data_IF_177975057236
#
_entry.id   IF_177975057236
#
_cell.length_a   1.000
_cell.length_b   1.000
_cell.length_c   1.000
_cell.angle_alpha   90.00
_cell.angle_beta   90.00
_cell.angle_gamma   90.00
#
_symmetry.space_group_name_H-M   'P 1'
#
loop_
_entity.id
_entity.type
_entity.pdbx_description
1 polymer ?
#
# COMPACT_ATOMS: atom_id res chain seq x y z
N UNK A 1 5.24 -9.77 -10.30
CA UNK A 1 5.32 -8.26 -9.76
C UNK A 1 6.04 -8.64 -8.55
N UNK A 2 5.90 -9.98 -7.70
CA UNK A 2 6.43 -10.04 -6.65
C UNK A 2 5.65 -9.24 -5.18
N UNK A 3 4.30 -8.51 -5.57
CA UNK A 3 4.21 -7.32 -4.71
C UNK A 3 2.91 -8.38 -3.59
N UNK A 4 2.84 -7.83 -2.42
CA UNK A 4 1.71 -8.76 -1.90
C UNK A 4 0.36 -7.99 -2.14
N UNK A 5 0.45 -6.70 -2.68
CA UNK A 5 -0.85 -5.92 -2.88
C UNK A 5 -1.34 -6.28 -4.30
N UNK A 6 -2.80 -6.13 -4.12
CA UNK A 6 -3.26 -6.62 -5.25
C UNK A 6 -3.44 -5.96 -6.16
N UNK A 7 -2.25 -5.81 -7.25
CA UNK A 7 -2.34 -5.31 -8.44
C UNK A 7 -3.23 -5.03 -9.43
N UNK A 8 -4.28 -6.21 -9.83
CA UNK A 8 -5.62 -6.30 -10.09
C UNK A 8 -6.82 -5.98 -9.85
N UNK A 9 -6.93 -5.65 -8.36
CA UNK A 9 -7.56 -4.37 -7.65
C UNK A 9 -7.01 -3.35 -7.82
N UNK A 10 -6.06 -2.82 -7.54
CA UNK A 10 -5.38 -1.03 -8.26
C UNK A 10 -5.99 -0.97 -9.28
N UNK A 11 -5.79 -1.83 -10.71
CA UNK A 11 -5.92 -1.60 -12.00
C UNK A 11 -7.47 -1.26 -11.91
N UNK A 12 -8.51 -2.38 -11.49
CA UNK A 12 -9.58 -2.10 -11.47
C UNK A 12 -10.15 -1.02 -11.13
N UNK A 13 -9.56 0.00 -9.87
CA UNK A 13 -10.07 1.12 -9.53
C UNK A 13 -9.33 2.15 -10.03
N UNK A 14 -8.71 1.99 -10.38
CA UNK A 14 -8.24 3.41 -11.60
C UNK A 14 -8.76 3.45 -12.35
N UNK A 15 -9.51 1.96 -12.97
CA UNK A 15 -10.21 2.26 -14.35
C UNK A 15 -12.08 2.87 -13.56
N UNK A 16 -12.15 2.40 -12.86
CA UNK A 16 -13.62 2.71 -12.13
C UNK A 16 -13.07 4.54 -11.24
N UNK A 17 -12.48 4.90 -11.18
CA UNK A 17 -12.28 6.10 -10.62
C UNK A 17 -12.33 7.32 -11.79
N UNK A 18 -12.50 6.68 -12.95
CA UNK A 18 -12.02 7.88 -14.15
C UNK A 18 -11.04 9.29 -14.15
N UNK A 19 -10.37 8.41 -13.57
CA UNK A 19 -8.49 9.21 -13.66
C UNK A 19 -8.02 9.68 -14.75
N UNK A 20 -8.33 9.13 -15.96
CA UNK A 20 -8.27 8.46 -17.48
C UNK A 20 -8.65 7.74 -18.28
N UNK A 21 -8.97 8.26 -19.74
CA UNK A 21 -9.58 7.26 -20.73
C UNK A 21 -9.12 5.96 -20.83
N UNK A 22 -7.32 5.67 -20.56
CA UNK A 22 -7.17 4.58 -20.53
C UNK A 22 -5.69 4.25 -19.38
N UNK A 23 -5.64 3.16 -19.22
CA UNK A 23 -4.65 2.57 -18.31
C UNK A 23 -3.53 2.03 -18.69
N UNK A 24 -2.20 2.40 -18.48
CA UNK A 24 -1.58 1.39 -18.84
C UNK A 24 -1.21 0.31 -18.20
N UNK A 25 -0.43 -0.83 -18.51
CA UNK A 25 -0.58 -1.78 -18.14
C UNK A 25 0.66 -2.19 -17.18
N UNK A 26 1.58 -1.01 -16.66
CA UNK A 26 2.50 -0.83 -15.49
C UNK A 26 1.81 -0.02 -14.72
N UNK A 27 1.16 1.04 -15.16
CA UNK A 27 0.60 1.90 -13.60
C UNK A 27 0.14 1.45 -12.64
N UNK A 28 -0.58 0.18 -12.67
CA UNK A 28 -1.30 -0.54 -11.72
C UNK A 28 -0.13 -1.43 -10.88
N UNK A 29 0.85 -1.81 -11.65
CA UNK A 29 2.61 -2.60 -10.94
C UNK A 29 3.10 -1.66 -9.94
N UNK A 30 3.08 -0.36 -10.74
CA UNK A 30 3.70 0.71 -10.01
C UNK A 30 3.19 1.13 -8.33
N UNK A 31 2.23 1.92 -9.22
CA UNK A 31 1.05 2.02 -8.14
C UNK A 31 0.93 1.42 -6.66
N UNK A 32 0.78 -0.27 -7.03
CA UNK A 32 0.85 -1.14 -6.23
C UNK A 32 2.25 -1.14 -5.53
N UNK A 33 3.27 -0.97 -6.35
CA UNK A 33 4.80 -1.07 -5.41
C UNK A 33 4.74 -0.26 -4.56
N UNK A 34 4.42 1.25 -5.14
CA UNK A 34 4.54 2.40 -3.89
C UNK A 34 3.46 2.38 -3.20
N UNK A 35 2.57 1.98 -3.12
CA UNK A 35 1.88 1.92 -1.78
C UNK A 35 2.29 1.00 -0.74
N UNK A 36 2.56 -0.67 -1.00
CA UNK A 36 3.44 -1.59 -0.39
C UNK A 36 4.50 -0.87 0.47
N UNK A 37 5.20 -0.34 -0.25
CA UNK A 37 6.27 0.64 0.24
C UNK A 37 6.53 1.74 1.46
N UNK A 38 5.00 2.09 1.20
CA UNK A 38 4.79 3.35 2.34
C UNK A 38 4.27 2.67 2.97
N UNK A 39 3.39 1.41 2.74
CA UNK A 39 2.78 0.72 3.87
C UNK A 39 3.82 0.36 4.78
N UNK A 40 4.94 -0.61 4.47
CA UNK A 40 5.48 -1.48 4.88
C UNK A 40 6.28 -0.06 5.58
N UNK A 41 6.84 0.77 5.38
CA UNK A 41 7.90 1.93 5.90
C UNK A 41 6.92 2.54 7.27
N UNK A 42 5.88 2.51 7.10
CA UNK A 42 4.69 3.87 8.26
C UNK A 42 4.30 2.20 9.28
N UNK A 43 4.14 1.10 8.85
CA UNK A 43 3.94 -0.01 9.74
C UNK A 43 5.44 -0.50 10.59
N UNK A 44 6.60 -0.42 10.16
CA UNK A 44 7.94 -0.39 10.85
C UNK A 44 7.93 0.54 11.56
N UNK A 45 7.27 1.61 11.61
CA UNK A 45 8.17 2.77 12.50
C UNK A 45 6.89 2.50 13.01
N UNK A 46 5.53 2.87 13.02
CA UNK A 46 4.76 2.02 14.29
C UNK A 46 4.92 0.75 15.05
N UNK A 47 5.14 -0.19 14.43
CA UNK A 47 5.63 -1.30 15.56
C UNK A 47 6.79 -1.00 16.17
N UNK A 48 7.50 -0.23 15.83
CA UNK A 48 8.79 0.04 16.62
C UNK A 48 8.55 0.78 17.56
N UNK A 49 7.24 2.20 17.52
CA UNK A 49 6.84 2.64 18.49
C UNK A 49 6.15 1.96 19.44
N UNK A 50 5.23 1.06 19.15
CA UNK A 50 3.95 0.15 20.11
C UNK A 50 5.77 -0.49 20.77
N UNK A 51 6.91 -1.24 20.35
CA UNK A 51 7.70 -1.83 21.04
C UNK A 51 7.96 -1.40 22.27
N UNK A 52 8.53 0.12 21.75
CA UNK A 52 9.01 1.05 23.36
C UNK A 52 8.12 1.39 24.23
N UNK A 53 6.84 1.13 24.16
CA UNK A 53 5.94 1.51 24.81
C UNK A 53 5.07 0.09 25.05
N UNK A 54 6.25 -0.77 25.32
CA UNK A 54 5.83 -2.26 25.64
C UNK A 54 4.61 -3.18 25.30
N UNK A 55 3.56 -2.05 24.34
CA UNK A 55 2.87 -2.93 23.95
C UNK A 55 3.12 -3.99 22.37
N UNK A 56 1.86 -4.77 22.12
CA UNK A 56 2.46 -5.91 21.32
C UNK A 56 1.20 -5.81 20.29
N UNK A 57 0.53 -4.92 20.19
CA UNK A 57 -0.43 -4.08 19.27
C UNK A 57 -0.54 -3.01 18.75
N UNK A 58 -0.27 -2.39 18.00
CA UNK A 58 0.07 -1.13 17.36
C UNK A 58 -1.56 -0.80 17.25
N UNK A 59 -1.97 0.45 17.91
CA UNK A 59 -2.94 1.20 18.11
C UNK A 59 -2.91 2.73 17.61
N UNK A 60 -3.72 3.50 17.74
CA UNK A 60 -4.20 5.09 17.52
C UNK A 60 -3.65 5.37 18.61
N UNK A 61 -3.06 6.42 18.87
CA UNK A 61 -2.71 7.51 19.91
C UNK A 61 -3.55 8.84 19.89
#
# INVERSE_FOLDING_TARGET
AGLQFPVGRVHRLLRKGNYAKRVGAEAPVYLAAVLEYLTAEILELAGNAARDNKKTRIIPK
#
